data_IF_717367120415
#
_entry.id   IF_717367120415
#
_cell.length_a   1.000
_cell.length_b   1.000
_cell.length_c   1.000
_cell.angle_alpha   90.00
_cell.angle_beta   90.00
_cell.angle_gamma   90.00
#
_symmetry.space_group_name_H-M   'P 1'
#
loop_
_entity.id
_entity.type
_entity.pdbx_description
1 polymer ?
#
# COMPACT_ATOMS: atom_id res chain seq x y z
N UNK A 1 -4.28 -6.67 -8.02
CA UNK A 1 -4.09 -6.78 -6.15
C UNK A 1 -5.78 -6.40 -5.99
N UNK A 2 -6.15 -6.58 -4.65
CA UNK A 2 -7.61 -5.90 -4.03
C UNK A 2 -7.42 -4.22 -3.96
N UNK A 3 -6.45 -3.79 -4.23
CA UNK A 3 -6.13 -2.34 -3.84
C UNK A 3 -6.65 -2.27 -5.17
N UNK A 4 -5.53 -2.23 -6.58
CA UNK A 4 -5.98 -1.71 -7.82
C UNK A 4 -7.44 -2.16 -8.38
N UNK A 5 -8.48 -3.26 -7.26
CA UNK A 5 -9.64 -3.06 -7.82
C UNK A 5 -10.48 -2.17 -7.43
N UNK A 6 -10.29 -1.68 -6.41
CA UNK A 6 -10.98 -0.69 -5.22
C UNK A 6 -10.50 0.31 -6.06
N UNK A 7 -9.51 0.72 -6.02
CA UNK A 7 -8.73 2.14 -6.96
C UNK A 7 -9.63 2.13 -8.11
N UNK A 8 -9.13 1.18 -9.51
CA UNK A 8 -10.56 1.33 -10.77
C UNK A 8 -11.74 1.44 -10.56
N UNK A 9 -12.17 0.67 -9.56
CA UNK A 9 -13.75 0.76 -9.28
C UNK A 9 -14.29 2.13 -8.95
N UNK A 10 -13.41 3.08 -8.72
CA UNK A 10 -13.57 4.71 -7.82
C UNK A 10 -12.61 5.70 -8.91
N UNK A 11 -12.06 5.31 -10.08
CA UNK A 11 -11.60 5.84 -10.86
C UNK A 11 -10.01 6.58 -10.19
N UNK A 12 -9.64 6.26 -9.11
CA UNK A 12 -8.78 6.28 -8.40
C UNK A 12 -7.30 6.06 -8.96
N UNK A 13 -6.30 6.71 -8.69
CA UNK A 13 -5.43 6.22 -9.40
C UNK A 13 -3.90 6.09 -7.89
N UNK A 14 -2.95 5.41 -8.35
CA UNK A 14 -2.13 4.20 -6.76
C UNK A 14 -0.45 4.40 -7.61
N UNK A 15 -0.30 5.33 -6.61
CA UNK A 15 0.84 5.71 -7.25
C UNK A 15 2.57 4.70 -5.85
N UNK A 16 2.70 3.77 -6.61
CA UNK A 16 3.65 2.82 -5.58
C UNK A 16 4.93 3.58 -5.58
N UNK A 17 5.62 3.61 -3.81
CA UNK A 17 6.69 4.04 -3.18
C UNK A 17 7.69 3.54 -2.86
N UNK A 18 8.69 3.35 -2.14
CA UNK A 18 9.73 2.56 -1.44
C UNK A 18 8.95 2.37 0.15
N UNK A 19 9.05 0.89 0.35
CA UNK A 19 8.70 1.07 2.19
C UNK A 19 8.95 1.63 3.05
N UNK A 20 9.91 2.37 2.74
CA UNK A 20 10.55 3.20 4.12
C UNK A 20 10.08 4.37 3.96
N UNK A 21 9.51 4.90 5.87
CA UNK A 21 8.63 5.89 6.57
C UNK A 21 9.02 6.97 5.54
N UNK A 22 10.16 7.15 5.99
CA UNK A 22 10.58 9.05 4.95
C UNK A 22 10.06 8.85 3.63
N UNK A 23 10.38 8.18 2.63
CA UNK A 23 10.12 7.72 1.45
C UNK A 23 8.76 7.95 1.43
N UNK A 24 7.42 7.17 1.92
CA UNK A 24 5.79 7.62 1.80
C UNK A 24 5.87 8.44 2.78
N UNK A 25 6.28 9.20 3.39
CA UNK A 25 6.00 10.58 4.54
C UNK A 25 6.30 11.65 2.93
N UNK A 26 7.43 11.60 2.09
CA UNK A 26 7.73 12.74 0.92
C UNK A 26 6.86 12.11 0.00
N UNK A 27 6.81 11.20 -0.01
CA UNK A 27 5.55 10.96 -1.49
C UNK A 27 4.09 11.62 -0.79
N UNK A 28 3.69 11.18 0.05
CA UNK A 28 2.45 12.04 0.83
C UNK A 28 2.44 13.85 1.00
N UNK A 29 3.86 14.30 0.63
CA UNK A 29 4.01 15.94 0.09
C UNK A 29 3.95 16.01 -1.28
N UNK A 30 3.52 14.90 -2.07
CA UNK A 30 3.42 15.63 -3.76
C UNK A 30 2.05 16.01 -3.67
N UNK A 31 1.90 16.89 -4.83
CA UNK A 31 0.56 17.26 -5.61
C UNK A 31 -0.44 15.95 -5.58
N UNK A 32 -1.59 16.42 -5.18
CA UNK A 32 -2.90 15.07 -5.80
C UNK A 32 -2.44 13.90 -4.66
N UNK A 33 -1.76 13.78 -3.92
CA UNK A 33 -1.80 12.58 -3.11
C UNK A 33 -2.29 12.97 -1.84
N UNK A 34 -3.49 12.02 -1.82
CA UNK A 34 -4.72 12.19 -0.88
C UNK A 34 -4.76 11.46 0.26
N UNK A 35 -4.10 10.20 0.23
CA UNK A 35 -3.93 8.77 1.36
C UNK A 35 -2.22 8.37 0.99
N UNK A 36 -1.81 8.13 1.56
CA UNK A 36 -0.98 6.69 1.83
C UNK A 36 -0.63 6.06 2.28
N UNK A 37 -0.16 4.55 2.43
CA UNK A 37 -0.70 3.39 3.15
C UNK A 37 0.50 2.00 2.87
N UNK A 38 0.68 1.93 3.75
CA UNK A 38 1.87 0.68 4.04
C UNK A 38 1.72 -0.13 3.63
N UNK A 39 0.34 -0.77 3.64
CA UNK A 39 -0.27 -2.29 4.13
C UNK A 39 0.36 -3.36 5.00
N UNK A 40 0.69 -2.28 6.34
CA UNK A 40 0.74 -2.96 7.43
C UNK A 40 -0.13 -2.30 8.93
N UNK A 41 -1.09 -1.38 7.68
CA UNK A 41 -2.01 -0.24 8.99
C UNK A 41 -1.55 0.67 8.86
N UNK A 42 -0.61 1.47 9.21
CA UNK A 42 -0.13 2.40 8.80
C UNK A 42 -0.77 3.40 7.64
N UNK A 43 -1.56 4.70 8.08
CA UNK A 43 -1.92 5.59 6.96
C UNK A 43 -0.99 7.07 7.73
N UNK A 44 -1.31 7.76 6.33
CA UNK A 44 -0.90 9.17 6.41
C UNK A 44 -2.04 9.92 5.24
N UNK A 45 -2.41 10.82 5.86
CA UNK A 45 -3.57 11.82 5.13
C UNK A 45 -2.75 13.48 5.49
N UNK A 46 -2.22 13.51 3.52
CA UNK A 46 -1.80 14.97 3.83
C UNK A 46 -2.21 15.98 4.02
N UNK A 47 -3.67 15.86 3.74
CA UNK A 47 -4.62 17.35 4.11
C UNK A 47 -4.25 17.96 5.63
N UNK A 48 -3.99 17.18 6.65
CA UNK A 48 -3.51 17.25 8.03
C UNK A 48 -2.02 17.88 8.14
N UNK A 49 -0.93 16.50 8.34
CA UNK A 49 0.39 15.96 8.01
C UNK A 49 0.78 14.82 7.42
N UNK A 50 1.74 15.25 6.67
CA UNK A 50 2.44 14.18 6.02
C UNK A 50 3.18 13.43 7.36
N UNK A 51 2.39 12.13 7.85
CA UNK A 51 3.33 11.52 9.34
C UNK A 51 2.16 10.46 9.07
N UNK A 52 2.69 9.39 9.63
CA UNK A 52 1.66 8.42 10.16
C UNK A 52 0.55 8.73 11.61
N UNK A 53 -0.73 8.68 11.12
CA UNK A 53 -1.37 9.15 12.16
C UNK A 53 -2.38 7.67 12.37
N UNK A 54 -2.15 7.23 13.83
CA UNK A 54 -3.41 6.32 13.50
C UNK A 54 -4.67 6.42 14.81
N UNK A 55 -4.39 7.34 15.28
CA UNK A 55 -5.49 8.35 15.69
C UNK A 55 -6.59 9.08 14.77
N UNK A 56 -5.62 9.21 13.81
CA UNK A 56 -6.22 9.91 12.35
C UNK A 56 -6.93 9.25 11.67
N UNK A 57 -6.47 7.70 11.64
CA UNK A 57 -7.24 7.40 10.85
C UNK A 57 -7.86 5.96 11.57
N UNK A 58 -8.28 5.97 12.50
CA UNK A 58 -9.36 5.66 12.85
C UNK A 58 -10.76 6.54 13.27
N UNK A 59 -10.26 7.91 13.50
CA UNK A 59 -11.39 9.05 13.52
C UNK A 59 -12.03 9.42 12.31
N UNK A 60 -10.84 9.16 11.11
CA UNK A 60 -11.36 8.99 9.49
C UNK A 60 -12.51 7.80 9.19
N UNK A 61 -11.87 6.82 9.52
CA UNK A 61 -12.94 5.89 9.83
C UNK A 61 -14.19 5.92 10.05
N UNK A 62 -14.66 6.55 11.82
CA UNK A 62 -15.68 6.42 11.88
C UNK A 62 -16.40 7.80 11.51
N UNK A 63 -15.39 8.79 10.68
CA UNK A 63 -16.19 9.62 10.30
C UNK A 63 -17.24 9.03 8.79
N UNK A 64 -16.37 8.57 8.01
CA UNK A 64 -16.81 8.15 7.05
C UNK A 64 -18.11 7.31 7.40
N UNK A 65 -17.81 5.99 7.84
CA UNK A 65 -18.72 5.24 8.63
C UNK A 65 -20.31 6.14 8.78
N UNK A 66 -20.01 7.18 9.91
CA UNK A 66 -21.22 7.93 10.06
C UNK A 66 -21.64 8.92 9.35
N UNK A 67 -20.95 9.09 8.08
CA UNK A 67 -21.74 9.67 7.27
C UNK A 67 -22.39 9.36 6.20
N UNK A 68 -21.11 7.96 5.96
CA UNK A 68 -22.44 7.02 5.03
C UNK A 68 -23.36 6.17 5.40
N UNK A 69 -23.64 6.30 7.03
CA UNK A 69 -24.20 5.47 7.41
C UNK A 69 -24.16 4.13 7.48
N UNK A 70 -22.93 3.48 6.98
CA UNK A 70 -22.53 1.94 7.14
C UNK A 70 -22.45 1.16 8.82
N UNK A 71 -22.03 0.08 8.69
CA UNK A 71 -21.49 -0.67 9.71
C UNK A 71 -20.40 -1.14 9.21
N UNK A 72 -19.32 -1.23 9.85
CA UNK A 72 -17.97 -1.99 9.73
C UNK A 72 -18.19 -2.99 8.69
N UNK A 73 -19.21 -4.11 9.32
CA UNK A 73 -19.18 -5.42 8.47
C UNK A 73 -19.71 -5.67 6.71
N UNK A 74 -20.64 -3.82 6.31
CA UNK A 74 -20.53 -3.56 5.34
C UNK A 74 -19.83 -4.01 4.29
N UNK A 75 -18.87 -2.63 4.67
CA UNK A 75 -17.65 -2.17 4.33
C UNK A 75 -16.26 -3.67 4.32
N UNK A 76 -16.62 -4.54 5.17
CA UNK A 76 -15.68 -5.76 5.08
C UNK A 76 -16.38 -6.34 3.79
N UNK A 77 -17.84 -6.52 4.06
CA UNK A 77 -18.57 -7.75 3.13
C UNK A 77 -17.98 -7.10 1.57
N UNK A 78 -18.61 -5.53 1.23
CA UNK A 78 -18.38 -5.32 -0.51
C UNK A 78 -16.96 -5.70 -0.90
N UNK A 79 -15.97 -5.30 0.50
CA UNK A 79 -14.17 -5.58 -0.38
C UNK A 79 -14.08 -6.95 -1.51
N UNK A 80 -13.35 -6.93 -2.60
CA UNK A 80 -13.04 -7.70 -3.14
C UNK A 80 -12.09 -9.08 -2.42
N UNK A 81 -12.25 -10.45 -2.46
CA UNK A 81 -12.30 -11.55 -1.90
C UNK A 81 -10.45 -11.58 -2.25
N UNK A 82 -9.12 -11.35 -1.83
CA UNK A 82 -8.18 -11.62 -1.98
C UNK A 82 -7.30 -12.61 -0.77
N UNK A 83 -6.52 -13.38 -1.09
CA UNK A 83 -5.14 -14.01 -0.15
C UNK A 83 -4.13 -13.88 -0.23
N UNK A 84 -3.34 -13.77 0.67
CA UNK A 84 -2.44 -13.30 0.84
C UNK A 84 -1.39 -14.43 1.89
N UNK A 85 0.03 -15.03 0.94
CA UNK A 85 0.60 -15.85 1.77
C UNK A 85 1.96 -15.40 1.78
N UNK A 86 2.77 -15.00 2.92
CA UNK A 86 3.74 -14.56 2.89
C UNK A 86 4.70 -15.08 3.43
N UNK A 87 6.18 -15.47 3.80
CA UNK A 87 7.44 -16.36 4.00
C UNK A 87 8.87 -15.57 4.14
N UNK A 88 9.19 -16.10 5.25
CA UNK A 88 10.59 -15.06 5.44
C UNK A 88 11.75 -16.31 5.21
N UNK A 89 12.86 -15.73 4.10
CA UNK A 89 13.90 -16.50 3.53
C UNK A 89 15.15 -16.37 4.29
N UNK A 90 16.02 -17.01 5.20
CA UNK A 90 17.35 -16.41 5.23
C UNK A 90 18.57 -16.84 4.21
N UNK A 91 18.73 -15.59 4.05
CA UNK A 91 19.74 -15.47 3.08
C UNK A 91 21.02 -14.69 3.54
N UNK A 92 21.87 -15.42 3.19
CA UNK A 92 23.68 -14.71 3.44
C UNK A 92 23.13 -13.41 2.76
N UNK A 93 24.38 -12.31 3.25
CA UNK A 93 24.55 -11.20 2.67
C UNK A 93 24.95 -10.67 1.36
N UNK A 94 25.77 -11.53 0.85
CA UNK A 94 26.71 -11.53 -0.13
C UNK A 94 25.87 -12.42 -1.21
N UNK A 95 24.52 -12.83 -0.91
CA UNK A 95 24.27 -13.54 -1.84
C UNK A 95 22.89 -13.02 -2.41
N UNK A 96 21.88 -12.18 -1.35
CA UNK A 96 20.89 -11.08 -1.66
C UNK A 96 20.83 -10.74 -2.59
N UNK A 97 22.22 -9.93 -3.29
CA UNK A 97 22.14 -9.20 -4.61
C UNK A 97 21.97 -9.68 -5.87
N UNK A 98 22.76 -11.14 -5.89
CA UNK A 98 22.43 -12.55 -6.39
C UNK A 98 21.45 -12.97 -7.00
N UNK A 99 20.71 -13.06 -5.86
CA UNK A 99 19.19 -13.82 -5.87
C UNK A 99 18.14 -13.03 -6.61
N UNK A 100 17.94 -11.44 -5.95
CA UNK A 100 17.32 -10.35 -6.56
C UNK A 100 17.49 -9.84 -8.33
N UNK A 101 19.04 -10.48 -8.67
CA UNK A 101 19.20 -10.31 -10.26
C UNK A 101 18.64 -11.65 -10.32
N UNK A 102 18.56 -12.75 -10.63
CA UNK A 102 17.89 -13.95 -10.92
C UNK A 102 16.52 -14.02 -11.08
N UNK A 103 15.27 -13.52 -10.14
CA UNK A 103 14.45 -13.00 -10.05
C UNK A 103 13.76 -12.11 -10.85
N UNK A 104 14.52 -11.05 -11.26
CA UNK A 104 14.57 -9.95 -11.94
C UNK A 104 14.69 -10.51 -13.33
N UNK A 105 15.65 -11.00 -13.89
CA UNK A 105 15.90 -11.89 -15.24
C UNK A 105 14.73 -12.91 -15.52
N UNK A 106 14.25 -13.78 -14.41
CA UNK A 106 13.30 -14.66 -14.83
C UNK A 106 11.82 -14.18 -15.03
N UNK A 107 11.82 -13.23 -14.32
CA UNK A 107 10.33 -12.75 -13.87
C UNK A 107 10.05 -11.02 -15.08
N UNK A 108 11.12 -11.02 -15.83
CA UNK A 108 10.93 -9.64 -16.92
C UNK A 108 9.84 -9.40 -17.16
N UNK A 109 9.37 -10.54 -17.85
CA UNK A 109 7.93 -9.79 -19.17
C UNK A 109 6.91 -9.80 -18.14
N UNK A 110 6.60 -10.45 -16.87
CA UNK A 110 5.62 -10.22 -15.85
C UNK A 110 5.48 -9.30 -14.83
N UNK A 111 6.85 -8.48 -15.09
CA UNK A 111 7.00 -8.08 -13.88
C UNK A 111 6.63 -6.28 -14.07
N UNK A 112 6.15 -5.43 -13.02
CA UNK A 112 6.48 -4.26 -12.74
C UNK A 112 7.34 -3.72 -12.69
N UNK A 113 7.43 -2.22 -12.76
CA UNK A 113 8.62 -1.31 -13.09
C UNK A 113 9.27 -1.42 -11.20
N UNK A 114 10.45 -1.64 -11.23
CA UNK A 114 10.73 -1.84 -10.24
C UNK A 114 10.72 -0.82 -9.19
N UNK A 115 10.41 -0.26 -7.95
CA UNK A 115 10.66 0.32 -6.80
C UNK A 115 10.65 -0.01 -5.55
N UNK A 116 10.98 -1.24 -5.32
CA UNK A 116 11.57 -1.65 -4.15
C UNK A 116 11.32 -3.58 -4.53
N UNK A 117 12.19 -4.13 -3.78
CA UNK A 117 12.12 -5.14 -4.44
C UNK A 117 12.02 -5.54 -6.45
N UNK A 118 11.04 -6.65 -5.93
CA UNK A 118 10.25 -7.12 -7.50
C UNK A 118 8.95 -7.50 -6.99
N UNK A 119 7.81 -7.12 -8.12
CA UNK A 119 6.67 -7.31 -8.19
C UNK A 119 6.01 -7.56 -9.21
#
# INVERSE_FOLDING_TARGET
SALQHIAKRYEGNIQHTKVLRHAMMSAAGRDGVVLVGDGLGGFIFPSLHPVFDGMLAIAKLLELLATFKMRLSEVVDDLPTYYLSSTQVTCPWEHKGKVMRILSEQYRERRSKPIDGIK
#
